data_IF_502094143528
#
_entry.id   IF_502094143528
#
_cell.length_a   1.000
_cell.length_b   1.000
_cell.length_c   1.000
_cell.angle_alpha   90.00
_cell.angle_beta   90.00
_cell.angle_gamma   90.00
#
_symmetry.space_group_name_H-M   'P 1'
#
loop_
_entity.id
_entity.type
_entity.pdbx_description
1 polymer ?
#
# COMPACT_ATOMS: atom_id res chain seq x y z
N UNK A 1 -13.72 -17.31 -2.70
CA UNK A 1 -13.39 -17.07 -3.63
C UNK A 1 -12.98 -15.59 -4.29
N UNK A 2 -13.66 -15.50 -3.90
CA UNK A 2 -14.27 -13.63 -4.90
C UNK A 2 -13.19 -12.63 -3.92
N UNK A 3 -12.58 -13.13 -2.68
CA UNK A 3 -11.77 -12.17 -1.88
C UNK A 3 -10.72 -12.16 -3.01
N UNK A 4 -9.93 -13.52 -3.06
CA UNK A 4 -8.83 -13.86 -3.56
C UNK A 4 -8.75 -13.04 -5.09
N UNK A 5 -9.86 -13.41 -5.72
CA UNK A 5 -10.35 -12.86 -7.22
C UNK A 5 -9.98 -11.12 -7.16
N UNK A 6 -10.42 -10.56 -5.61
CA UNK A 6 -9.76 -9.30 -4.91
C UNK A 6 -8.43 -9.20 -4.95
N UNK A 7 -7.34 -10.05 -4.75
CA UNK A 7 -6.00 -9.97 -4.70
C UNK A 7 -5.84 -10.06 -3.27
N UNK A 8 -6.91 -9.99 -2.19
CA UNK A 8 -7.07 -10.43 -0.76
C UNK A 8 -6.21 -11.53 -0.28
N UNK A 9 -5.43 -11.83 0.32
CA UNK A 9 -4.45 -12.73 1.33
C UNK A 9 -5.81 -13.58 2.10
N UNK A 10 -5.65 -14.67 1.29
CA UNK A 10 -7.11 -15.52 2.24
C UNK A 10 -6.84 -17.16 1.98
N UNK A 11 -7.28 -17.82 2.89
CA UNK A 11 -7.53 -19.30 2.33
C UNK A 11 -7.53 -19.52 1.55
N UNK A 12 -7.13 -21.31 0.47
CA UNK A 12 -7.59 -20.98 -0.35
C UNK A 12 -8.54 -22.38 -0.31
N UNK A 13 -10.17 -22.28 -0.87
CA UNK A 13 -10.91 -23.20 -0.66
C UNK A 13 -10.83 -24.22 -1.60
N UNK A 14 -10.41 -25.64 -1.31
CA UNK A 14 -10.41 -27.07 -1.76
C UNK A 14 -11.86 -27.53 -2.42
N UNK A 15 -12.60 -27.54 -1.05
CA UNK A 15 -13.53 -28.15 -1.57
C UNK A 15 -14.20 -28.31 -0.12
N UNK A 16 -15.97 -28.79 0.26
CA UNK A 16 -16.57 -28.54 1.08
C UNK A 16 -17.40 -29.98 1.34
N UNK A 17 -17.24 -30.59 2.38
CA UNK A 17 -17.07 -31.91 2.96
C UNK A 17 -18.69 -31.55 3.96
N UNK A 18 -20.24 -31.91 3.35
CA UNK A 18 -20.91 -32.25 4.54
C UNK A 18 -21.65 -33.28 4.76
N UNK A 19 -21.95 -33.67 6.11
CA UNK A 19 -22.10 -34.69 6.92
C UNK A 19 -24.12 -34.12 7.38
N UNK A 20 -24.93 -35.27 6.95
CA UNK A 20 -26.41 -34.73 7.53
C UNK A 20 -26.19 -36.00 9.14
N UNK A 21 -26.39 -34.95 10.03
CA UNK A 21 -25.81 -36.09 11.22
C UNK A 21 -27.21 -35.93 11.94
N UNK A 22 -28.44 -35.92 11.22
CA UNK A 22 -29.80 -36.85 11.19
C UNK A 22 -30.92 -35.30 11.56
N UNK A 23 -31.47 -35.41 12.27
CA UNK A 23 -32.67 -34.32 12.81
C UNK A 23 -32.84 -34.85 14.23
N UNK A 24 -32.42 -33.31 14.23
CA UNK A 24 -32.79 -32.46 16.17
C UNK A 24 -33.78 -31.79 16.24
N UNK A 25 -34.30 -32.06 17.54
CA UNK A 25 -35.57 -30.94 17.91
C UNK A 25 -34.84 -29.99 18.70
N UNK A 26 -35.11 -28.69 17.70
CA UNK A 26 -34.90 -27.41 18.96
C UNK A 26 -35.97 -26.57 19.34
N UNK A 27 -35.77 -26.43 20.46
CA UNK A 27 -37.23 -25.50 20.96
C UNK A 27 -37.03 -23.72 20.85
N UNK A 28 -37.77 -23.29 20.51
CA UNK A 28 -38.37 -22.02 19.42
C UNK A 28 -39.43 -21.65 20.36
N UNK A 29 -39.68 -20.37 20.76
CA UNK A 29 -40.12 -19.44 20.91
C UNK A 29 -41.88 -19.59 20.30
N UNK A 30 -41.91 -20.73 19.52
CA UNK A 30 -42.45 -21.15 18.75
C UNK A 30 -43.17 -22.65 19.16
N UNK A 31 -42.45 -23.03 19.65
CA UNK A 31 -42.74 -24.44 20.30
C UNK A 31 -41.37 -25.18 19.92
N UNK A 32 -41.22 -27.00 19.68
CA UNK A 32 -40.60 -27.56 19.32
C UNK A 32 -40.43 -28.25 17.97
N UNK A 33 -39.31 -27.89 16.82
CA UNK A 33 -39.56 -28.16 15.86
C UNK A 33 -38.19 -29.00 15.23
N UNK A 34 -38.62 -30.19 14.42
CA UNK A 34 -37.58 -31.21 14.13
C UNK A 34 -36.61 -30.15 13.09
N UNK A 35 -35.20 -30.15 12.89
CA UNK A 35 -34.24 -29.32 12.22
C UNK A 35 -33.36 -30.46 11.76
N UNK A 36 -33.05 -30.77 10.58
CA UNK A 36 -32.19 -31.67 10.00
C UNK A 36 -30.45 -30.77 10.86
N UNK A 37 -29.89 -31.35 11.00
CA UNK A 37 -28.70 -31.28 11.63
C UNK A 37 -27.09 -31.33 10.60
N UNK A 38 -27.27 -30.81 9.84
CA UNK A 38 -26.13 -30.53 8.87
C UNK A 38 -24.64 -30.21 9.57
N UNK A 39 -23.19 -30.67 9.65
CA UNK A 39 -22.00 -30.43 10.00
C UNK A 39 -21.27 -30.14 8.24
N UNK A 40 -21.18 -28.96 8.41
CA UNK A 40 -20.05 -28.81 7.10
C UNK A 40 -18.63 -28.64 7.06
N UNK A 41 -18.17 -28.79 6.90
CA UNK A 41 -16.30 -28.90 6.91
C UNK A 41 -16.00 -28.22 5.90
N UNK A 42 -15.07 -27.15 5.70
CA UNK A 42 -14.59 -26.50 4.71
C UNK A 42 -13.40 -26.95 4.48
N UNK A 43 -12.57 -27.42 3.44
CA UNK A 43 -11.12 -27.99 2.83
C UNK A 43 -10.44 -26.62 2.48
N UNK A 44 -8.92 -26.57 2.82
CA UNK A 44 -8.22 -25.81 2.32
C UNK A 44 -7.24 -25.89 2.24
N UNK A 45 -6.42 -25.74 1.11
CA UNK A 45 -5.23 -25.96 1.09
C UNK A 45 -4.20 -25.57 1.95
N UNK A 46 -3.61 -26.62 2.60
CA UNK A 46 -2.27 -26.57 3.58
C UNK A 46 -1.55 -25.11 3.11
N UNK A 47 -2.03 -24.05 3.67
CA UNK A 47 -0.79 -22.63 4.08
C UNK A 47 0.50 -23.05 5.00
N UNK A 48 1.60 -22.84 4.58
CA UNK A 48 3.44 -23.60 4.63
C UNK A 48 3.29 -21.83 5.27
N UNK A 49 4.39 -21.94 6.86
CA UNK A 49 5.08 -21.10 6.73
C UNK A 49 4.02 -19.74 7.53
N UNK A 50 2.85 -19.99 7.98
CA UNK A 50 2.02 -19.65 8.44
C UNK A 50 2.15 -19.93 10.06
N UNK A 51 1.73 -19.02 10.93
CA UNK A 51 1.43 -19.12 12.19
C UNK A 51 -0.03 -17.93 12.66
N UNK A 52 -0.59 -17.94 13.60
CA UNK A 52 -1.88 -17.77 13.92
C UNK A 52 -1.43 -16.25 14.66
N UNK A 53 -1.84 -15.24 14.89
CA UNK A 53 -1.06 -14.13 15.15
C UNK A 53 -1.52 -14.31 16.48
N UNK A 54 -2.46 -14.80 17.44
CA UNK A 54 -2.67 -14.70 18.40
C UNK A 54 -0.92 -15.59 19.46
N UNK A 55 -0.88 -16.83 18.53
CA UNK A 55 0.46 -17.60 19.31
C UNK A 55 1.93 -17.01 18.99
N UNK A 56 1.82 -16.08 18.34
CA UNK A 56 3.00 -15.23 18.04
C UNK A 56 3.43 -14.57 19.66
N UNK A 57 2.57 -13.75 20.08
CA UNK A 57 1.97 -13.12 21.81
C UNK A 57 2.76 -14.08 22.52
N UNK A 58 2.70 -15.66 22.51
CA UNK A 58 3.04 -16.02 23.13
C UNK A 58 4.66 -16.13 24.28
N UNK A 59 5.23 -15.69 23.20
CA UNK A 59 6.70 -15.41 23.06
C UNK A 59 6.90 -14.08 23.47
N UNK A 60 7.67 -13.29 23.80
CA UNK A 60 8.39 -11.71 23.88
C UNK A 60 8.84 -11.35 22.90
N UNK A 61 8.41 -10.47 21.77
CA UNK A 61 8.89 -10.12 20.50
C UNK A 61 9.83 -8.81 20.61
N UNK A 62 10.55 -8.43 20.27
CA UNK A 62 11.00 -7.09 20.44
C UNK A 62 10.51 -5.81 19.98
N UNK A 63 10.22 -4.34 20.03
CA UNK A 63 9.47 -3.40 19.98
C UNK A 63 9.46 -3.65 17.92
N UNK A 64 10.72 -3.82 17.48
CA UNK A 64 10.93 -3.93 15.92
C UNK A 64 9.83 -4.99 15.32
N UNK A 65 10.35 -6.03 15.81
CA UNK A 65 9.66 -7.39 15.20
C UNK A 65 8.30 -6.93 14.92
N UNK A 66 7.42 -6.88 16.58
CA UNK A 66 5.76 -6.23 16.76
C UNK A 66 5.43 -5.37 15.76
N UNK A 67 6.03 -3.94 15.62
CA UNK A 67 5.64 -3.21 14.28
C UNK A 67 6.45 -3.93 13.27
N UNK A 68 6.95 -4.90 12.81
CA UNK A 68 6.88 -5.56 11.33
C UNK A 68 5.52 -6.70 11.46
N UNK A 69 5.06 -7.03 12.39
CA UNK A 69 3.82 -7.96 12.92
C UNK A 69 2.52 -6.73 12.63
N UNK A 70 2.61 -5.77 13.03
CA UNK A 70 1.55 -4.76 13.05
C UNK A 70 1.56 -4.15 11.27
N UNK A 71 2.69 -3.63 10.79
CA UNK A 71 2.94 -3.28 9.32
C UNK A 71 2.13 -4.71 8.87
N UNK A 72 2.19 -5.65 8.42
CA UNK A 72 1.66 -6.60 7.43
C UNK A 72 -0.35 -6.81 8.08
N UNK A 73 -0.26 -6.68 9.58
CA UNK A 73 -1.75 -6.11 9.64
C UNK A 73 -2.28 -4.92 9.34
N UNK A 74 -1.83 -3.53 9.28
CA UNK A 74 -2.56 -2.42 9.25
C UNK A 74 -2.51 -2.74 6.93
N UNK A 75 -1.24 -3.37 6.48
CA UNK A 75 -1.80 -3.27 5.24
C UNK A 75 -3.00 -4.47 4.71
N UNK A 76 -3.25 -5.35 5.09
CA UNK A 76 -4.27 -6.23 5.32
C UNK A 76 -5.82 -5.60 5.30
N UNK A 77 -5.85 -4.64 6.48
CA UNK A 77 -6.87 -3.90 6.52
C UNK A 77 -7.15 -3.17 5.31
N UNK A 78 -5.93 -2.19 5.42
CA UNK A 78 -5.98 -1.33 4.17
C UNK A 78 -6.21 -1.71 2.88
N UNK A 79 -5.59 -2.74 2.00
CA UNK A 79 -6.05 -3.19 1.19
C UNK A 79 -7.61 -3.77 1.14
N UNK A 80 -8.38 -4.34 2.33
CA UNK A 80 -9.82 -4.61 2.29
C UNK A 80 -10.47 -3.57 2.51
N UNK A 81 -10.49 -2.16 2.98
CA UNK A 81 -11.21 -1.61 2.92
C UNK A 81 -11.13 -0.64 1.70
N UNK A 82 -10.00 -0.09 1.33
CA UNK A 82 -9.95 0.48 -0.08
C UNK A 82 -10.63 -0.69 -0.99
N UNK A 83 -11.23 -1.83 -0.92
CA UNK A 83 -11.79 -2.33 -2.15
C UNK A 83 -13.56 -2.61 -1.44
N UNK A 84 -13.36 -2.13 -0.35
CA UNK A 84 -15.18 -1.99 -0.03
C UNK A 84 -15.45 -3.34 1.04
N UNK A 85 -14.21 -4.14 1.49
CA UNK A 85 -14.34 -5.15 2.12
C UNK A 85 -14.37 -5.28 3.60
N UNK A 86 -15.32 -4.91 4.37
CA UNK A 86 -15.51 -4.78 5.71
C UNK A 86 -15.75 -6.74 6.10
N UNK A 87 -14.92 -6.92 7.32
CA UNK A 87 -14.50 -8.01 7.87
C UNK A 87 -15.43 -8.25 8.76
N UNK A 88 -15.59 -7.42 9.99
CA UNK A 88 -17.03 -7.95 11.22
C UNK A 88 -16.47 -8.21 12.03
N UNK A 89 -15.82 -9.36 12.06
CA UNK A 89 -15.54 -9.97 13.62
C UNK A 89 -13.83 -9.87 13.42
N UNK A 90 -13.44 -8.95 12.88
CA UNK A 90 -12.32 -8.51 12.67
C UNK A 90 -11.03 -9.05 14.03
N UNK A 91 -10.62 -10.00 14.94
CA UNK A 91 -10.29 -10.40 15.91
C UNK A 91 -8.27 -11.31 15.58
N UNK A 92 -7.45 -10.86 16.32
CA UNK A 92 -6.32 -11.83 16.48
C UNK A 92 -6.29 -13.05 16.01
N UNK A 93 -7.40 -13.82 16.95
CA UNK A 93 -7.35 -15.49 16.64
C UNK A 93 -8.06 -15.61 15.05
N UNK A 94 -8.68 -14.63 14.22
CA UNK A 94 -9.27 -15.07 12.73
C UNK A 94 -8.20 -14.91 11.70
N UNK A 95 -6.91 -14.40 12.40
CA UNK A 95 -5.51 -13.87 11.46
C UNK A 95 -4.60 -14.62 11.30
N UNK A 96 -4.05 -15.09 10.53
CA UNK A 96 -2.69 -15.51 10.30
C UNK A 96 -1.83 -14.78 9.98
N UNK A 97 -0.39 -15.18 10.21
CA UNK A 97 0.87 -14.13 9.90
C UNK A 97 1.43 -15.64 8.82
N UNK A 98 1.80 -15.26 7.92
CA UNK A 98 2.80 -15.74 7.09
C UNK A 98 4.44 -15.33 6.74
N UNK A 99 4.77 -16.10 6.47
CA UNK A 99 6.53 -15.83 6.76
C UNK A 99 7.20 -16.00 5.75
N UNK A 100 6.96 -14.99 4.43
CA UNK A 100 7.48 -15.15 3.21
C UNK A 100 9.35 -15.01 3.03
N UNK A 101 9.65 -15.22 2.17
CA UNK A 101 11.14 -15.21 1.64
C UNK A 101 11.27 -13.88 0.24
N UNK A 102 11.38 -12.90 0.36
CA UNK A 102 11.20 -11.93 -0.32
C UNK A 102 12.72 -11.80 -1.24
N UNK A 103 13.34 -11.44 -2.64
CA UNK A 103 14.40 -11.98 -3.19
C UNK A 103 14.56 -10.74 -3.47
N UNK A 104 15.88 -9.28 -3.04
CA UNK A 104 16.20 -7.54 -3.26
C UNK A 104 17.22 -8.46 -3.59
N UNK A 105 17.18 -7.58 -5.23
CA UNK A 105 18.60 -8.11 -5.92
C UNK A 105 19.74 -7.51 -5.52
N UNK A 106 19.46 -6.12 -4.66
CA UNK A 106 20.43 -5.60 -4.10
C UNK A 106 20.90 -6.02 -2.61
N UNK A 107 19.99 -6.58 -1.58
CA UNK A 107 20.31 -7.26 -0.13
C UNK A 107 20.30 -8.30 0.08
N UNK A 108 20.13 -9.41 -1.19
CA UNK A 108 19.81 -10.69 -0.79
C UNK A 108 18.93 -10.90 -0.24
N UNK A 109 18.44 -12.39 0.43
CA UNK A 109 16.77 -12.59 1.40
C UNK A 109 15.99 -11.94 2.34
N UNK A 110 15.47 -11.21 2.14
CA UNK A 110 14.72 -10.68 3.58
C UNK A 110 13.30 -11.29 3.71
N UNK A 111 13.01 -11.74 4.89
CA UNK A 111 11.75 -12.32 5.64
C UNK A 111 10.87 -11.19 5.13
N UNK A 112 9.53 -11.58 4.49
CA UNK A 112 8.75 -10.46 4.12
C UNK A 112 7.29 -11.07 5.17
N UNK A 113 6.39 -10.59 6.33
CA UNK A 113 5.11 -10.80 6.85
C UNK A 113 4.06 -10.37 6.14
N UNK A 114 3.30 -10.93 5.78
CA UNK A 114 2.15 -10.51 5.12
C UNK A 114 0.84 -11.39 6.42
N UNK A 115 -0.29 -10.61 6.45
CA UNK A 115 -1.53 -10.90 7.36
C UNK A 115 -2.34 -11.71 6.00
N UNK A 116 -2.97 -12.35 6.65
CA UNK A 116 -3.70 -13.52 6.04
C UNK A 116 -5.44 -13.73 6.49
N UNK A 117 -6.28 -13.46 5.78
CA UNK A 117 -7.35 -13.45 6.61
C UNK A 117 -7.92 -14.67 6.40
N UNK A 118 -8.27 -15.79 7.41
CA UNK A 118 -8.61 -16.76 8.16
C UNK A 118 -9.63 -17.56 8.14
N UNK A 119 -10.91 -16.41 8.93
CA UNK A 119 -12.23 -16.69 8.75
C UNK A 119 -12.85 -15.62 8.41
N UNK A 120 -14.04 -16.27 7.31
CA UNK A 120 -14.46 -14.79 6.27
C UNK A 120 -15.72 -15.28 6.50
N UNK A 121 -16.29 -16.07 6.89
CA UNK A 121 -17.76 -15.90 7.56
C UNK A 121 -18.59 -14.83 7.79
N UNK A 122 -18.06 -13.55 8.68
CA UNK A 122 -18.44 -12.45 8.32
C UNK A 122 -18.54 -11.19 7.25
N UNK A 123 -17.10 -11.48 6.43
CA UNK A 123 -17.16 -10.56 5.43
C UNK A 123 -18.53 -10.12 4.59
N UNK A 124 -18.55 -8.92 4.45
CA UNK A 124 -19.42 -8.07 3.22
C UNK A 124 -19.01 -7.59 2.46
N UNK A 125 -18.77 -7.49 1.13
CA UNK A 125 -18.12 -7.13 0.42
C UNK A 125 -19.12 -5.73 0.15
N UNK A 126 -18.82 -4.34 -0.04
CA UNK A 126 -19.64 -3.60 -0.40
C UNK A 126 -19.00 -2.65 -1.61
N UNK A 127 -19.88 -1.82 -1.69
CA UNK A 127 -19.67 -0.81 -3.24
C UNK A 127 -18.09 0.23 -2.29
N UNK A 128 -18.55 1.03 -1.01
CA UNK A 128 -17.59 1.66 -0.28
C UNK A 128 -17.57 1.47 1.47
N UNK A 129 -16.97 1.45 1.99
CA UNK A 129 -17.22 1.69 3.69
C UNK A 129 -17.32 3.41 3.99
N UNK A 130 -17.82 3.23 4.80
CA UNK A 130 -17.75 4.50 5.70
C UNK A 130 -16.94 4.21 6.63
N UNK A 131 -16.36 5.16 7.06
CA UNK A 131 -15.44 5.86 8.34
C UNK A 131 -15.61 5.13 9.54
N UNK A 132 -16.92 4.91 9.97
CA UNK A 132 -17.10 4.32 10.91
C UNK A 132 -17.42 2.56 11.00
N UNK A 133 -17.31 2.16 9.52
CA UNK A 133 -17.72 0.50 9.46
C UNK A 133 -15.85 0.39 9.58
N UNK A 134 -15.14 1.23 8.65
CA UNK A 134 -13.86 0.56 8.68
C UNK A 134 -12.87 0.59 10.12
N UNK A 135 -13.58 2.06 10.49
CA UNK A 135 -12.56 1.78 12.26
C UNK A 135 -13.01 1.13 12.75
N UNK A 136 -14.44 0.56 12.95
CA UNK A 136 -15.05 -0.50 13.97
C UNK A 136 -14.47 -2.05 13.46
N UNK A 137 -13.67 -2.08 12.10
CA UNK A 137 -12.72 -3.19 12.11
C UNK A 137 -11.63 -3.23 12.72
N UNK A 138 -10.92 -1.71 12.92
CA UNK A 138 -9.65 -1.76 14.03
C UNK A 138 -9.88 -1.77 15.00
N UNK A 139 -10.80 -1.12 15.41
CA UNK A 139 -11.09 -0.73 17.01
C UNK A 139 -11.47 -2.28 17.66
N UNK A 140 -12.34 -3.03 16.91
CA UNK A 140 -12.21 -4.90 17.27
C UNK A 140 -11.27 -5.61 17.38
N UNK A 141 -10.41 -5.05 16.12
CA UNK A 141 -9.14 -6.07 15.95
C UNK A 141 -8.13 -5.28 17.75
N UNK A 142 -7.94 -4.28 17.76
CA UNK A 142 -7.17 -3.64 19.18
C UNK A 142 -8.13 -4.14 19.93
N UNK A 143 -9.13 -3.84 20.84
CA UNK A 143 -9.80 -5.04 21.80
C UNK A 143 -9.68 -6.58 21.95
N UNK A 144 -9.48 -7.13 20.43
CA UNK A 144 -9.02 -8.62 20.52
C UNK A 144 -7.71 -8.78 21.06
N UNK A 145 -6.85 -7.65 21.04
CA UNK A 145 -5.43 -7.48 21.12
C UNK A 145 -5.39 -7.75 22.78
N UNK A 146 -6.48 -7.22 23.58
CA UNK A 146 -6.82 -6.54 24.88
C UNK A 146 -6.92 -8.37 25.15
N UNK A 147 -8.41 -8.54 24.39
CA UNK A 147 -8.33 -10.18 25.10
C UNK A 147 -7.52 -11.07 25.34
N UNK A 148 -6.95 -11.28 24.41
CA UNK A 148 -6.03 -12.39 23.93
C UNK A 148 -4.57 -11.90 24.97
N UNK A 149 -4.43 -11.06 25.37
CA UNK A 149 -3.54 -10.51 26.59
C UNK A 149 -3.61 -10.69 27.91
N UNK A 150 -5.03 -10.39 27.92
CA UNK A 150 -5.91 -10.83 29.15
C UNK A 150 -5.71 -12.41 29.53
N UNK A 151 -5.98 -13.41 28.46
CA UNK A 151 -6.18 -14.90 28.24
C UNK A 151 -4.42 -15.26 28.47
N UNK A 152 -3.66 -14.79 27.93
CA UNK A 152 -2.11 -15.22 27.97
C UNK A 152 -1.45 -15.33 29.65
N UNK A 153 -2.01 -14.02 30.04
CA UNK A 153 -1.53 -13.75 31.33
C UNK A 153 -2.45 -14.20 32.55
N UNK A 154 -3.80 -14.62 32.29
CA UNK A 154 -4.37 -15.48 33.28
C UNK A 154 -3.99 -17.10 33.17
N UNK A 155 -3.70 -17.72 32.02
CA UNK A 155 -3.19 -18.87 32.12
C UNK A 155 -1.43 -18.74 31.95
N UNK A 156 -0.73 -18.16 32.62
CA UNK A 156 0.45 -18.00 33.34
C UNK A 156 1.40 -18.57 32.13
N UNK A 157 0.84 -17.87 30.75
CA UNK A 157 1.75 -18.17 29.25
C UNK A 157 2.94 -17.09 29.76
N UNK A 158 2.63 -15.86 29.51
CA UNK A 158 3.22 -14.43 29.96
C UNK A 158 2.81 -13.76 30.99
N UNK A 159 4.52 -13.11 31.98
CA UNK A 159 4.02 -12.35 33.29
C UNK A 159 3.87 -10.61 33.23
N UNK A 160 4.68 -10.27 31.82
CA UNK A 160 4.77 -8.98 31.48
C UNK A 160 3.47 -8.98 30.06
N UNK A 161 3.41 -7.46 30.22
CA UNK A 161 2.61 -6.51 28.98
C UNK A 161 3.80 -7.40 27.46
N UNK A 162 3.04 -8.45 26.85
CA UNK A 162 3.53 -8.65 25.24
C UNK A 162 3.05 -7.82 24.28
N UNK A 163 1.39 -6.95 24.42
CA UNK A 163 0.96 -5.96 23.47
C UNK A 163 0.66 -4.95 24.17
N UNK A 164 1.25 -3.77 23.79
CA UNK A 164 1.34 -2.31 24.49
C UNK A 164 0.15 -1.48 23.98
N UNK A 165 0.15 0.07 24.53
CA UNK A 165 -0.81 0.73 24.44
C UNK A 165 -0.09 1.57 23.39
N UNK A 166 1.63 1.67 23.18
CA UNK A 166 2.06 2.01 21.59
C UNK A 166 1.81 1.31 20.79
N UNK A 167 1.53 0.16 20.98
CA UNK A 167 1.20 -0.81 19.76
C UNK A 167 -0.24 -0.73 19.27
N UNK A 168 -1.31 -0.40 19.98
CA UNK A 168 -2.28 -0.38 19.82
C UNK A 168 -2.64 1.20 19.35
N UNK A 169 -1.50 1.98 19.65
CA UNK A 169 -1.62 3.51 19.38
C UNK A 169 -0.91 3.35 17.68
N UNK A 170 0.62 3.09 17.49
CA UNK A 170 0.99 2.79 16.31
C UNK A 170 -0.10 1.93 15.14
N UNK A 171 -0.59 0.72 15.46
CA UNK A 171 -2.06 0.07 14.23
C UNK A 171 -2.93 1.35 13.88
N UNK A 172 -3.78 2.01 15.03
CA UNK A 172 -4.69 3.00 14.25
C UNK A 172 -3.70 4.42 13.77
N UNK A 173 -3.03 4.51 14.83
CA UNK A 173 -2.44 6.19 13.49
C UNK A 173 -1.80 5.67 12.17
N UNK A 174 -1.19 4.20 11.94
CA UNK A 174 -0.43 4.33 10.75
C UNK A 174 -1.69 3.40 9.82
N UNK A 175 -2.45 2.78 10.46
CA UNK A 175 -3.66 2.64 9.53
C UNK A 175 -4.40 3.53 8.76
N UNK A 176 -4.96 4.69 10.15
CA UNK A 176 -5.44 6.19 9.15
C UNK A 176 -4.51 6.71 8.07
N UNK A 177 -3.49 7.10 8.47
CA UNK A 177 -2.59 7.27 7.23
C UNK A 177 -2.47 6.94 6.20
N UNK A 178 -2.28 5.40 5.86
CA UNK A 178 -2.02 4.47 5.07
C UNK A 178 -3.16 4.40 4.07
N UNK A 179 -4.54 4.69 4.95
CA UNK A 179 -5.72 4.54 4.67
C UNK A 179 -5.87 5.55 3.75
N UNK A 180 -5.50 6.89 3.81
CA UNK A 180 -6.03 8.54 3.37
C UNK A 180 -4.90 8.43 1.89
N UNK A 181 -3.38 7.34 1.84
CA UNK A 181 -3.05 7.55 1.15
C UNK A 181 -3.11 6.86 -0.56
N UNK A 182 -3.51 5.49 0.45
CA UNK A 182 -4.26 4.78 -0.47
C UNK A 182 -5.33 5.00 -1.07
N UNK A 183 -6.39 5.54 -0.71
CA UNK A 183 -7.82 6.89 -0.74
C UNK A 183 -7.01 7.55 -2.10
N UNK A 184 -6.03 8.46 -1.64
CA UNK A 184 -6.11 9.58 -2.77
C UNK A 184 -5.57 8.90 -3.71
N UNK A 185 -4.42 7.57 -3.98
CA UNK A 185 -3.67 7.30 -5.04
C UNK A 185 -5.28 7.04 -5.86
N UNK A 186 -5.95 6.15 -5.27
CA UNK A 186 -7.08 5.19 -6.09
C UNK A 186 -8.11 6.04 -6.64
N UNK A 187 -8.32 7.64 -5.93
CA UNK A 187 -8.81 8.54 -6.63
C UNK A 187 -8.05 8.81 -7.82
N UNK A 188 -7.33 9.37 -7.82
CA UNK A 188 -5.83 9.69 -8.72
C UNK A 188 -6.35 9.44 -9.81
N UNK A 189 -6.28 7.71 -9.57
CA UNK A 189 -6.34 6.81 -10.91
C UNK A 189 -7.46 6.78 -11.51
N UNK A 190 -8.57 6.41 -10.89
CA UNK A 190 -9.83 6.59 -11.33
C UNK A 190 -10.20 7.94 -12.12
N UNK A 191 -9.23 9.20 -11.75
CA UNK A 191 -10.12 10.76 -12.26
C UNK A 191 -8.58 10.93 -13.61
N UNK A 192 -7.59 9.98 -13.63
CA UNK A 192 -6.81 9.86 -14.76
C UNK A 192 -6.46 9.54 -15.47
N UNK A 193 -7.05 8.19 -14.93
CA UNK A 193 -7.01 7.10 -15.56
C UNK A 193 -5.39 6.31 -15.61
N UNK A 194 -4.27 7.44 -15.10
CA UNK A 194 -3.19 6.96 -15.03
C UNK A 194 -2.70 5.66 -14.20
N UNK A 195 -2.26 4.56 -14.57
CA UNK A 195 -1.99 3.44 -13.77
C UNK A 195 -0.59 4.33 -13.56
N UNK A 196 -0.32 4.05 -11.78
CA UNK A 196 0.55 4.64 -10.89
C UNK A 196 1.81 3.85 -10.71
N UNK A 197 1.29 2.48 -10.70
CA UNK A 197 2.36 1.37 -10.74
C UNK A 197 3.29 1.04 -11.89
N UNK A 198 2.53 1.05 -12.96
CA UNK A 198 3.16 0.74 -14.43
C UNK A 198 4.10 2.14 -14.70
N UNK A 199 3.51 3.34 -14.74
CA UNK A 199 3.80 4.51 -15.03
C UNK A 199 4.67 5.43 -14.44
N UNK A 200 5.11 5.23 -13.60
CA UNK A 200 5.64 6.10 -12.49
C UNK A 200 6.87 5.05 -11.60
N UNK A 201 6.55 3.48 -12.25
CA UNK A 201 7.65 2.59 -11.59
C UNK A 201 8.79 2.70 -10.66
N UNK A 202 9.66 3.56 -11.03
CA UNK A 202 10.66 3.85 -9.50
C UNK A 202 10.00 4.86 -9.18
N UNK A 203 9.26 6.05 -9.65
CA UNK A 203 8.76 7.12 -9.05
C UNK A 203 7.68 7.01 -7.62
N UNK A 204 7.53 6.54 -6.33
CA UNK A 204 6.96 6.61 -5.37
C UNK A 204 5.96 8.09 -5.45
N UNK A 205 4.72 7.82 -5.71
CA UNK A 205 4.16 9.09 -5.80
C UNK A 205 2.99 9.48 -4.40
N UNK A 206 3.08 8.30 -3.46
CA UNK A 206 2.33 7.67 -2.47
C UNK A 206 2.53 9.58 -1.76
N UNK A 207 1.36 10.17 -0.98
CA UNK A 207 1.18 11.57 -0.49
C UNK A 207 1.46 12.29 -1.21
N UNK A 208 1.76 12.47 -2.54
CA UNK A 208 1.53 13.46 -3.76
C UNK A 208 0.21 13.54 -4.33
N UNK A 209 -0.66 12.52 -4.77
CA UNK A 209 -1.64 12.63 -5.56
C UNK A 209 -2.33 13.92 -5.68
N UNK A 210 -2.68 14.22 -4.73
CA UNK A 210 -3.43 15.77 -4.71
C UNK A 210 -2.71 16.60 -5.40
N UNK A 211 -1.63 16.38 -5.20
CA UNK A 211 -0.53 18.05 -5.98
C UNK A 211 -0.45 17.73 -6.90
N UNK A 212 -0.60 16.57 -6.98
CA UNK A 212 -0.08 15.87 -8.92
C UNK A 212 -1.44 16.00 -9.84
N UNK A 213 -2.57 15.95 -8.85
CA UNK A 213 -3.77 16.04 -9.62
C UNK A 213 -4.19 17.68 -9.81
N UNK A 214 -3.65 18.29 -9.21
CA UNK A 214 -3.53 19.92 -9.07
C UNK A 214 -2.74 20.11 -10.58
N UNK A 215 -1.72 20.10 -10.54
CA UNK A 215 -1.00 20.12 -11.52
C UNK A 215 -1.14 19.80 -12.83
N UNK A 216 -2.10 18.42 -13.11
CA UNK A 216 -2.79 18.54 -14.29
C UNK A 216 -3.92 18.84 -14.09
N UNK A 217 -4.81 19.45 -13.42
CA UNK A 217 -5.92 20.64 -13.55
C UNK A 217 -5.32 21.48 -13.87
N UNK A 218 -3.86 22.29 -14.03
CA UNK A 218 -3.58 23.81 -14.26
C UNK A 218 -3.07 23.16 -15.97
N UNK A 219 -2.54 21.98 -16.28
CA UNK A 219 -2.01 21.65 -17.76
C UNK A 219 -3.17 21.87 -18.16
N UNK A 220 -4.36 20.86 -17.86
CA UNK A 220 -5.94 21.38 -18.25
C UNK A 220 -6.00 22.37 -18.75
N UNK A 221 -6.46 23.26 -18.21
CA UNK A 221 -6.46 24.88 -18.35
C UNK A 221 -5.23 25.13 -19.65
N UNK A 222 -4.51 24.96 -19.17
CA UNK A 222 -3.56 25.71 -20.66
C UNK A 222 -3.88 25.24 -21.95
N UNK A 223 -4.05 23.64 -21.62
CA UNK A 223 -4.42 22.98 -22.60
C UNK A 223 -6.00 23.56 -23.43
N UNK A 224 -6.62 23.69 -22.97
CA UNK A 224 -7.75 23.98 -23.18
C UNK A 224 -8.06 25.24 -23.61
N UNK A 225 -6.94 26.55 -23.29
CA UNK A 225 -6.54 27.70 -23.45
C UNK A 225 -6.21 28.00 -25.22
N UNK A 226 -5.43 27.01 -25.03
CA UNK A 226 -4.26 27.11 -26.74
C UNK A 226 -5.35 26.29 -27.27
N UNK A 227 -5.65 24.87 -26.98
CA UNK A 227 -6.99 24.36 -28.43
C UNK A 227 -8.28 25.27 -28.24
N UNK A 228 -8.87 26.03 -27.70
CA UNK A 228 -10.01 26.75 -27.48
C UNK A 228 -11.22 26.07 -27.39
N UNK A 229 -11.32 25.10 -26.83
CA UNK A 229 -11.81 23.85 -26.90
C UNK A 229 -11.78 23.18 -25.02
N UNK A 230 -12.55 22.83 -24.28
CA UNK A 230 -12.42 22.28 -23.10
C UNK A 230 -11.64 20.75 -23.43
N UNK A 231 -10.72 20.42 -22.68
CA UNK A 231 -9.52 19.12 -22.64
C UNK A 231 -10.45 18.67 -21.69
N UNK A 232 -10.66 17.12 -21.73
CA UNK A 232 -11.03 15.78 -21.24
C UNK A 232 -9.79 16.50 -19.86
N UNK A 233 -10.41 15.51 -19.11
CA UNK A 233 -8.85 15.58 -17.94
C UNK A 233 -8.06 14.30 -17.89
N UNK A 234 -8.59 13.29 -18.92
CA UNK A 234 -7.57 12.05 -18.83
C UNK A 234 -6.83 12.24 -19.96
N UNK A 235 -7.25 13.19 -21.47
CA UNK A 235 -6.53 13.06 -22.38
C UNK A 235 -5.11 13.98 -21.62
N UNK A 236 -5.48 15.43 -20.84
CA UNK A 236 -4.59 16.28 -20.01
C UNK A 236 -4.09 16.06 -18.89
N UNK A 237 -4.32 14.62 -18.36
CA UNK A 237 -3.23 13.94 -17.69
C UNK A 237 -2.64 13.00 -18.51
N UNK A 238 -2.71 12.19 -19.56
CA UNK A 238 -1.59 11.79 -20.32
C UNK A 238 -0.32 12.84 -20.96
N UNK A 239 -1.29 13.78 -21.82
CA UNK A 239 -0.67 15.19 -21.82
C UNK A 239 0.37 15.43 -21.14
N UNK A 240 0.13 15.97 -19.66
CA UNK A 240 1.08 16.30 -18.65
C UNK A 240 1.83 15.23 -18.54
N UNK A 241 1.31 14.15 -18.51
CA UNK A 241 2.51 12.55 -18.13
C UNK A 241 3.73 12.83 -19.25
N UNK A 242 3.58 12.76 -20.20
CA UNK A 242 4.36 12.81 -21.37
C UNK A 242 5.17 13.87 -21.86
N UNK A 243 4.41 15.30 -21.30
CA UNK A 243 5.30 16.53 -22.14
C UNK A 243 6.01 17.16 -20.59
N UNK A 244 5.79 17.07 -19.68
CA UNK A 244 6.01 17.42 -18.33
C UNK A 244 6.39 16.88 -17.56
N UNK A 245 5.57 15.76 -16.50
CA UNK A 245 5.87 14.90 -15.41
C UNK A 245 7.64 13.89 -16.27
N UNK A 246 7.34 13.59 -17.62
CA UNK A 246 8.36 12.11 -17.74
C UNK A 246 10.01 13.02 -18.04
N UNK A 247 9.53 14.52 -18.39
CA UNK A 247 10.99 15.08 -19.14
C UNK A 247 11.68 15.50 -17.58
N UNK A 248 10.78 16.08 -16.67
CA UNK A 248 11.23 16.57 -15.41
C UNK A 248 11.81 15.56 -14.68
N UNK A 249 11.13 14.12 -14.48
CA UNK A 249 11.96 12.93 -14.16
C UNK A 249 13.19 12.48 -14.61
N UNK A 250 13.47 12.62 -15.57
CA UNK A 250 14.53 12.89 -16.73
C UNK A 250 15.53 12.97 -16.38
N UNK A 251 15.45 14.94 -16.51
CA UNK A 251 16.52 15.87 -15.68
C UNK A 251 16.90 15.42 -14.47
N UNK A 252 16.09 14.73 -13.70
CA UNK A 252 16.35 14.27 -11.77
C UNK A 252 17.56 13.06 -12.44
N UNK A 253 16.97 11.88 -12.70
CA UNK A 253 18.20 11.46 -13.54
C UNK A 253 19.31 11.25 -14.29
N UNK A 254 19.07 11.85 -15.38
CA UNK A 254 20.30 12.92 -15.67
C UNK A 254 21.13 13.02 -15.21
N UNK A 255 20.79 14.19 -14.03
CA UNK A 255 21.77 14.80 -13.00
C UNK A 255 22.27 14.68 -11.88
N UNK A 256 21.33 13.09 -11.47
CA UNK A 256 21.44 12.88 -10.03
C UNK A 256 21.07 13.28 -9.27
N UNK A 257 20.23 14.46 -9.61
CA UNK A 257 19.83 14.79 -8.00
C UNK A 257 18.58 14.75 -7.28
N UNK A 258 18.63 12.97 -7.79
CA UNK A 258 17.43 12.57 -6.49
C UNK A 258 18.57 11.59 -5.32
N UNK A 259 19.97 11.59 -5.55
CA UNK A 259 21.02 11.20 -4.91
C UNK A 259 21.28 12.12 -3.84
N UNK A 260 21.00 13.83 -4.03
CA UNK A 260 21.07 14.77 -3.11
C UNK A 260 20.10 14.87 -1.93
N UNK A 261 19.13 14.49 -1.77
CA UNK A 261 18.00 13.84 -1.39
C UNK A 261 17.53 12.68 -0.76
N UNK A 262 18.21 11.76 0.08
CA UNK A 262 18.40 10.54 0.06
C UNK A 262 17.01 10.06 0.62
N UNK A 263 16.22 10.92 0.92
CA UNK A 263 15.12 11.27 2.12
C UNK A 263 13.66 11.32 1.43
N UNK A 264 14.13 12.12 0.30
CA UNK A 264 13.08 12.46 -0.59
C UNK A 264 12.63 11.19 -1.96
N UNK A 265 11.30 11.60 -2.28
CA UNK A 265 10.71 10.39 -3.70
C UNK A 265 10.78 11.57 -4.52
N UNK A 266 10.85 11.07 -5.95
CA UNK A 266 11.32 12.12 -6.70
C UNK A 266 9.71 12.52 -7.61
N UNK A 267 8.43 12.26 -6.60
CA UNK A 267 7.39 13.11 -7.26
C UNK A 267 7.91 14.08 -6.05
N UNK A 268 8.01 13.65 -4.60
CA UNK A 268 8.14 15.06 -3.79
C UNK A 268 9.50 16.18 -4.73
N UNK A 269 10.18 15.93 -4.98
CA UNK A 269 11.40 16.08 -5.55
C UNK A 269 10.64 17.64 -6.71
N UNK A 270 9.59 16.35 -7.46
CA UNK A 270 9.09 16.93 -8.37
C UNK A 270 7.89 18.47 -8.31
N UNK A 271 7.28 18.39 -7.20
CA UNK A 271 6.82 18.98 -7.18
C UNK A 271 7.19 20.74 -6.18
N UNK A 272 8.80 20.13 -5.59
CA UNK A 272 8.95 20.98 -4.73
C UNK A 272 9.93 22.04 -5.95
N UNK A 273 10.72 21.38 -7.05
CA UNK A 273 11.28 22.12 -7.95
C UNK A 273 10.43 22.52 -8.52
N UNK A 274 9.11 22.03 -9.28
CA UNK A 274 8.61 22.94 -9.59
C UNK A 274 7.62 24.06 -9.54
N UNK A 275 7.53 23.76 -8.57
CA UNK A 275 7.42 25.06 -6.71
C UNK A 275 8.54 26.38 -7.36
N UNK A 276 9.46 25.86 -7.30
CA UNK A 276 10.53 26.55 -7.22
C UNK A 276 10.75 26.93 -8.84
N UNK A 277 10.98 26.36 -9.82
CA UNK A 277 10.79 27.37 -11.02
C UNK A 277 9.70 28.15 -10.74
N UNK A 278 8.64 28.30 -10.56
CA UNK A 278 7.24 29.01 -10.63
C UNK A 278 7.99 30.34 -10.03
N UNK A 279 8.26 30.54 -8.36
CA UNK A 279 8.55 31.65 -8.10
C UNK A 279 10.01 32.55 -8.47
N UNK A 280 11.03 31.05 -8.70
CA UNK A 280 12.37 32.02 -9.76
C UNK A 280 11.88 32.96 -10.93
N UNK A 281 10.67 31.92 -11.68
CA UNK A 281 10.19 32.42 -13.06
C UNK A 281 9.11 34.17 -12.51
N UNK A 282 8.86 33.86 -11.48
CA UNK A 282 7.96 35.27 -11.36
C UNK A 282 8.76 36.65 -10.74
N UNK A 283 9.93 36.20 -10.38
CA UNK A 283 10.73 37.11 -9.89
C UNK A 283 11.77 37.51 -10.94
N UNK A 284 11.92 36.36 -12.21
CA UNK A 284 13.36 36.80 -13.06
C UNK A 284 12.12 37.81 -14.17
N UNK A 285 10.79 37.62 -13.35
CA UNK A 285 10.05 38.05 -15.25
C UNK A 285 9.96 37.32 -16.07
N UNK A 286 10.48 35.93 -16.37
CA UNK A 286 10.87 34.88 -17.41
C UNK A 286 10.85 33.73 -17.34
N UNK A 287 10.38 33.02 -18.14
CA UNK A 287 11.28 31.52 -17.45
C UNK A 287 12.56 31.33 -17.31
N UNK A 288 12.57 31.08 -16.35
CA UNK A 288 14.34 30.22 -15.89
C UNK A 288 14.54 29.11 -16.57
N UNK A 289 13.50 28.15 -17.26
CA UNK A 289 13.75 26.78 -17.39
C UNK A 289 13.94 25.84 -16.37
N UNK A 290 13.59 24.79 -16.15
CA UNK A 290 13.88 23.61 -15.71
C UNK A 290 15.07 23.19 -15.37
N UNK A 291 16.36 22.88 -16.01
CA UNK A 291 17.61 22.84 -15.42
C UNK A 291 17.58 24.02 -14.62
N UNK A 292 17.77 25.25 -14.80
CA UNK A 292 18.56 26.20 -13.91
C UNK A 292 17.71 26.23 -12.65
N UNK A 293 16.55 26.23 -12.76
CA UNK A 293 15.90 26.14 -11.21
C UNK A 293 15.85 25.02 -10.27
N UNK A 294 16.39 23.73 -11.59
CA UNK A 294 16.67 22.17 -10.17
C UNK A 294 18.05 22.34 -9.53
N UNK A 295 18.92 23.02 -11.02
CA UNK A 295 20.48 23.35 -10.33
C UNK A 295 20.80 24.48 -9.02
N UNK A 296 19.44 24.92 -9.05
CA UNK A 296 19.69 26.40 -7.89
C UNK A 296 18.69 25.68 -6.49
N UNK A 297 17.71 25.12 -6.95
CA UNK A 297 17.20 24.16 -6.27
C UNK A 297 18.38 23.47 -5.32
N UNK A 298 18.76 22.69 -5.82
CA UNK A 298 19.85 21.55 -5.23
C UNK A 298 20.61 22.57 -4.44
N UNK A 299 21.32 23.82 -5.04
CA UNK A 299 22.60 24.25 -4.59
C UNK A 299 21.63 24.95 -3.35
N UNK A 300 20.66 25.05 -3.31
CA UNK A 300 19.88 25.68 -1.52
C UNK A 300 19.54 24.91 -0.88
N UNK A 301 18.76 23.75 -0.89
CA UNK A 301 17.96 22.61 -0.26
C UNK A 301 19.27 21.66 0.36
N UNK A 302 19.96 21.33 -0.90
CA UNK A 302 21.09 19.61 -0.51
C UNK A 302 21.77 20.02 0.84
N UNK A 303 20.86 18.63 1.71
CA UNK A 303 21.49 18.07 2.89
C UNK A 303 22.51 17.72 2.20
N UNK A 304 23.00 16.71 1.48
CA UNK A 304 24.23 16.01 1.05
C UNK A 304 25.13 16.15 -0.06
N UNK A 305 25.97 15.64 0.18
CA UNK A 305 26.97 15.59 -1.00
C UNK A 305 26.67 14.49 -1.80
N UNK A 306 26.67 13.92 -3.03
CA UNK A 306 26.36 12.74 -3.38
C UNK A 306 27.59 11.96 -3.21
N UNK A 307 27.22 10.88 -2.50
CA UNK A 307 28.52 10.20 -2.14
C UNK A 307 29.06 9.53 -3.71
N UNK A 308 30.11 9.08 -4.14
CA UNK A 308 30.93 8.31 -5.22
C UNK A 308 29.91 7.85 -5.87
N UNK A 309 29.87 7.62 -7.24
CA UNK A 309 29.07 7.06 -7.85
C UNK A 309 28.80 5.43 -7.35
N UNK A 310 27.37 5.02 -6.77
CA UNK A 310 27.10 3.86 -6.29
C UNK A 310 27.09 2.86 -7.21
N UNK A 311 27.48 1.43 -6.72
CA UNK A 311 26.13 0.92 -7.73
C UNK A 311 25.22 1.13 -8.14
N UNK A 312 24.38 1.64 -7.26
CA UNK A 312 22.64 1.84 -7.89
C UNK A 312 22.82 3.01 -8.78
N UNK A 313 23.67 4.04 -8.72
CA UNK A 313 23.95 4.91 -9.83
C UNK A 313 24.43 4.53 -11.20
N UNK A 314 25.37 3.86 -11.13
CA UNK A 314 26.33 3.23 -11.78
C UNK A 314 24.92 1.70 -12.56
N UNK A 315 24.10 1.07 -11.79
CA UNK A 315 23.06 0.01 -12.68
C UNK A 315 21.88 0.87 -13.04
N UNK A 316 21.42 2.10 -12.83
CA UNK A 316 20.66 3.52 -13.23
C UNK A 316 21.18 4.02 -14.46
N UNK A 317 22.42 4.15 -14.93
CA UNK A 317 23.13 4.41 -15.89
C UNK A 317 23.08 3.17 -17.28
N UNK A 318 23.51 2.38 -16.61
CA UNK A 318 23.10 0.97 -17.34
C UNK A 318 21.92 0.81 -17.83
N UNK A 319 20.87 0.86 -17.08
CA UNK A 319 19.33 0.60 -17.67
C UNK A 319 19.11 2.10 -18.45
N UNK A 320 19.73 3.34 -18.06
CA UNK A 320 19.11 4.09 -19.06
C UNK A 320 19.90 4.18 -20.14
N UNK A 321 21.11 3.62 -20.65
CA UNK A 321 21.70 2.98 -21.72
C UNK A 321 21.00 2.24 -22.42
N UNK A 322 20.63 1.08 -21.84
CA UNK A 322 19.89 -0.16 -22.50
C UNK A 322 19.01 0.41 -22.90
N UNK A 323 18.25 1.38 -22.72
CA UNK A 323 16.83 2.09 -22.78
C UNK A 323 17.10 2.84 -23.95
N UNK A 324 17.72 3.42 -24.46
CA UNK A 324 18.10 4.25 -25.46
C UNK A 324 19.18 2.84 -26.61
N UNK A 325 19.09 1.67 -26.40
CA UNK A 325 19.78 1.36 -27.30
C UNK A 325 19.07 0.59 -28.30
N UNK A 326 19.09 0.75 -29.77
CA UNK A 326 18.05 0.08 -30.82
C UNK A 326 17.67 -1.79 -30.06
N UNK A 327 16.62 -1.75 -30.21
CA UNK A 327 15.41 -2.95 -30.19
C UNK A 327 16.38 -4.14 -30.24
N UNK A 328 16.71 -4.49 -32.25
CA UNK A 328 17.93 -4.96 -32.60
C UNK A 328 18.93 -5.62 -31.52
N UNK A 329 19.24 -4.34 -30.72
CA UNK A 329 20.53 -5.12 -29.65
C UNK A 329 19.65 -5.22 -28.08
N UNK A 330 18.83 -5.01 -28.05
CA UNK A 330 18.00 -5.04 -26.52
C UNK A 330 17.81 -6.60 -26.37
N UNK A 331 17.20 -7.71 -27.42
CA UNK A 331 17.59 -9.03 -27.71
C UNK A 331 18.96 -10.21 -27.73
N UNK A 332 19.83 -9.27 -27.59
CA UNK A 332 21.05 -9.78 -27.46
C UNK A 332 21.77 -9.83 -26.03
N UNK A 333 21.36 -9.61 -25.16
CA UNK A 333 21.61 -8.84 -23.99
C UNK A 333 20.39 -9.19 -22.81
N UNK A 334 19.30 -9.66 -23.48
CA UNK A 334 18.02 -10.52 -22.34
C UNK A 334 17.88 -11.50 -21.90
#
# INVERSE_FOLDING_TARGET
>A
IRLREMGLHTLVPVGIVARNDGTVIIETNIGAQPQERVTGYLITELMEKVVPDSFLFKRGFTKENRKRIWDAVIRLFVEMHIQGVYWGDASLANMLINFGTDVIPALGHRTSLRAVLADVETVEIRRSLTDSLRLSDVEFFIESMQWTEADLKQSGIVRDAVITEDDQRFLLTSYKERYEVEQEMRSFELVTHIDVDKLLGDFDVRGYAKLLLKHINEHKWYLSERQKREVPIVDAAEDWYREVFQPVCNVFLQYDFVDYFPEKTAASLYVEIMEHKYLMSEQAKKDVGLIAAAKDFVKRHATHKPPAPTIRSMMRELKALFRRMPASLQTLYA
#
